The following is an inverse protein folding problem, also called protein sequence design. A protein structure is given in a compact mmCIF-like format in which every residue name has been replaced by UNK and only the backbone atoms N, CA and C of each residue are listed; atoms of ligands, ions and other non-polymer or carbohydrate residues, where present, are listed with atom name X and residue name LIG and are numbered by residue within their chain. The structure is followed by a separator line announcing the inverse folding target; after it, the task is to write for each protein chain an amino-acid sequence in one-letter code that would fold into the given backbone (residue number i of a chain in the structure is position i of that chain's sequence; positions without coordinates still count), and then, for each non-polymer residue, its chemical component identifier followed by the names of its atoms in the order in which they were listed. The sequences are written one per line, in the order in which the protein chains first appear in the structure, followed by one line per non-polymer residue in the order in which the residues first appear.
data_IF_653097500587
#
_entry.id   IF_653097500587
#
_cell.length_a   1.000
_cell.length_b   1.000
_cell.length_c   1.000
_cell.angle_alpha   90.00
_cell.angle_beta   90.00
_cell.angle_gamma   90.00
#
_symmetry.space_group_name_H-M   'P 1'
#
loop_
_entity.id
_entity.type
_entity.pdbx_description
1 polymer ?
#
# COMPACT_ATOMS: atom_id res chain seq x y z
N UNK A 1 47.19 -24.19 29.98
CA UNK A 1 45.29 -23.77 29.97
C UNK A 1 45.04 -22.79 29.15
N UNK A 2 46.58 -21.88 29.30
CA UNK A 2 45.84 -20.59 28.48
C UNK A 2 45.69 -20.46 26.98
N UNK A 3 46.14 -21.72 26.44
CA UNK A 3 46.19 -21.02 24.58
C UNK A 3 44.58 -21.94 24.49
N UNK A 4 43.68 -22.55 24.74
CA UNK A 4 42.18 -22.64 24.46
C UNK A 4 41.31 -21.78 24.65
N UNK A 5 41.80 -20.59 25.52
CA UNK A 5 40.87 -19.72 26.20
C UNK A 5 41.07 -18.58 24.79
N UNK A 6 42.17 -18.40 24.34
CA UNK A 6 42.28 -17.24 22.78
C UNK A 6 41.56 -17.61 21.62
N UNK A 7 41.18 -19.08 21.50
CA UNK A 7 41.20 -19.56 20.60
C UNK A 7 39.60 -19.59 20.71
N UNK A 8 38.52 -19.98 21.45
CA UNK A 8 37.12 -19.66 21.86
C UNK A 8 36.89 -18.73 21.97
N UNK A 9 37.42 -17.73 22.30
CA UNK A 9 37.48 -16.21 22.34
C UNK A 9 37.55 -15.49 21.09
N UNK A 10 38.35 -16.13 19.85
CA UNK A 10 38.79 -15.41 18.43
C UNK A 10 37.26 -16.36 17.57
N UNK A 11 36.96 -17.95 17.97
CA UNK A 11 35.72 -17.99 17.34
C UNK A 11 34.42 -17.39 17.90
N UNK A 12 34.31 -17.29 19.14
CA UNK A 12 32.83 -16.64 19.36
C UNK A 12 32.81 -15.16 18.92
N UNK A 13 34.04 -14.46 19.00
CA UNK A 13 33.85 -12.80 18.55
C UNK A 13 33.84 -13.07 16.49
N UNK A 14 34.51 -14.33 15.96
CA UNK A 14 33.88 -14.20 14.90
C UNK A 14 32.91 -14.80 14.16
N UNK A 15 31.69 -15.47 14.99
CA UNK A 15 30.61 -15.79 14.96
C UNK A 15 29.49 -14.80 15.61
N UNK A 16 29.60 -14.18 16.32
CA UNK A 16 29.04 -12.87 16.80
C UNK A 16 29.28 -12.15 15.61
N UNK A 17 30.46 -11.65 15.22
CA UNK A 17 30.70 -10.56 13.78
C UNK A 17 29.48 -11.30 12.39
N UNK A 18 29.92 -12.16 12.36
CA UNK A 18 28.97 -12.77 10.93
C UNK A 18 27.70 -12.91 11.56
N UNK A 19 27.21 -13.20 12.56
CA UNK A 19 25.92 -12.82 12.91
C UNK A 19 25.12 -11.72 12.34
N UNK A 20 25.74 -10.57 13.00
CA UNK A 20 25.43 -9.35 13.18
C UNK A 20 25.31 -8.67 11.69
N UNK A 21 26.51 -9.10 10.82
CA UNK A 21 26.89 -9.01 9.44
C UNK A 21 25.19 -9.40 8.84
N UNK A 22 24.94 -10.74 9.24
CA UNK A 22 23.78 -11.45 8.31
C UNK A 22 22.55 -10.52 8.81
N UNK A 23 22.18 -9.94 9.97
CA UNK A 23 21.27 -9.67 10.52
C UNK A 23 21.72 -8.25 9.91
N UNK A 24 22.33 -7.27 9.63
CA UNK A 24 22.54 -5.99 9.18
C UNK A 24 22.10 -6.27 7.67
N UNK A 25 22.29 -7.22 7.13
CA UNK A 25 22.00 -7.42 5.66
C UNK A 25 20.70 -7.53 5.44
N UNK A 26 20.14 -8.93 6.13
CA UNK A 26 18.36 -8.93 6.28
C UNK A 26 17.73 -7.90 6.65
N UNK A 27 18.48 -6.98 7.54
CA UNK A 27 16.90 -6.03 8.00
C UNK A 27 17.33 -4.51 7.03
N UNK A 28 18.81 -4.73 6.09
CA UNK A 28 18.94 -3.76 5.06
C UNK A 28 17.84 -3.93 3.82
N UNK A 29 17.70 -5.47 3.77
CA UNK A 29 16.34 -5.23 2.52
C UNK A 29 15.35 -5.53 3.04
N UNK A 30 14.44 -5.63 4.32
CA UNK A 30 13.34 -5.44 4.84
C UNK A 30 13.12 -4.21 4.91
N UNK A 31 13.91 -3.32 5.27
CA UNK A 31 14.22 -1.82 6.03
C UNK A 31 14.13 -0.47 4.90
N UNK A 32 14.82 -1.07 3.37
CA UNK A 32 15.47 -0.28 2.84
C UNK A 32 14.15 0.83 2.40
N UNK A 33 13.90 1.84 2.98
CA UNK A 33 12.76 2.47 3.00
C UNK A 33 13.18 3.29 1.23
N UNK A 34 11.69 2.65 0.66
CA UNK A 34 12.20 3.95 -0.26
C UNK A 34 11.61 5.19 -0.54
N UNK A 35 12.61 5.94 -0.97
CA UNK A 35 12.55 7.47 -0.35
C UNK A 35 11.30 7.50 -1.56
N UNK A 36 10.27 7.85 -1.22
CA UNK A 36 8.49 7.77 -1.98
C UNK A 36 9.27 9.41 -2.82
N UNK A 37 8.88 9.54 -3.60
CA UNK A 37 9.24 10.89 -4.58
C UNK A 37 7.90 12.05 -4.30
N UNK A 38 8.87 13.11 -4.20
CA UNK A 38 7.58 14.40 -3.41
C UNK A 38 6.19 14.18 -4.20
N UNK A 39 5.88 13.29 -5.60
CA UNK A 39 4.81 13.51 -5.95
C UNK A 39 3.85 12.26 -5.30
N UNK A 40 4.35 11.10 -4.89
CA UNK A 40 3.92 10.14 -4.16
C UNK A 40 3.86 10.41 -3.09
N UNK A 41 4.17 10.84 -2.37
CA UNK A 41 4.46 11.67 -0.83
C UNK A 41 3.07 12.55 -0.98
N UNK A 42 3.38 13.17 -1.76
CA UNK A 42 1.75 14.39 -2.31
C UNK A 42 0.53 13.46 -2.84
N UNK A 43 0.46 12.79 -3.28
CA UNK A 43 -0.93 11.66 -3.69
C UNK A 43 -1.22 11.29 -2.99
N UNK A 44 -0.41 10.47 -2.12
CA UNK A 44 -0.50 9.84 -0.76
C UNK A 44 -1.34 10.36 0.44
N UNK A 45 -0.89 11.56 0.15
CA UNK A 45 -0.74 12.92 1.62
C UNK A 45 -2.77 13.34 1.16
N UNK A 46 -2.60 13.76 0.13
CA UNK A 46 -4.11 13.76 -0.45
C UNK A 46 -5.23 13.13 -0.49
N UNK A 47 -4.78 11.95 -0.88
CA UNK A 47 -5.75 11.05 -0.84
C UNK A 47 -5.98 10.30 0.87
N UNK A 48 -5.39 10.39 1.58
CA UNK A 48 -5.43 10.24 2.99
C UNK A 48 -6.30 10.97 3.42
N UNK A 49 -6.73 12.13 3.34
CA UNK A 49 -6.91 13.70 4.28
C UNK A 49 -8.34 13.84 3.09
N UNK A 50 -8.74 12.82 2.16
CA UNK A 50 -9.52 13.53 1.44
C UNK A 50 -11.03 12.40 2.16
N UNK A 51 -12.02 13.00 2.74
CA UNK A 51 -13.36 12.41 3.60
C UNK A 51 -13.74 11.26 2.42
N UNK A 52 -14.37 10.08 3.05
CA UNK A 52 -15.76 9.30 2.16
C UNK A 52 -17.08 10.32 1.81
N UNK A 53 -17.48 9.79 1.34
CA UNK A 53 -18.40 10.23 0.99
C UNK A 53 -18.81 11.59 -0.02
N UNK A 54 -17.00 11.92 -0.14
CA UNK A 54 -16.86 12.80 -1.10
C UNK A 54 -17.25 13.02 -2.57
N UNK A 55 -18.05 14.13 -3.40
CA UNK A 55 -18.57 13.75 -4.91
C UNK A 55 -16.75 13.82 -5.86
N UNK A 56 -16.48 13.52 -6.82
CA UNK A 56 -16.07 12.83 -7.91
C UNK A 56 -15.10 14.49 -7.86
N UNK A 57 -15.96 15.57 -8.11
CA UNK A 57 -15.24 16.95 -8.43
C UNK A 57 -14.75 17.22 -7.29
N UNK A 58 -15.24 17.34 -6.23
CA UNK A 58 -14.76 17.55 -5.21
C UNK A 58 -13.29 16.61 -4.62
N UNK A 59 -13.08 15.66 -5.39
CA UNK A 59 -12.13 15.06 -5.09
C UNK A 59 -10.73 15.27 -6.06
N UNK A 60 -11.56 15.25 -7.37
CA UNK A 60 -10.46 16.16 -8.28
C UNK A 60 -9.51 17.42 -7.96
N UNK A 61 -10.46 18.38 -7.36
CA UNK A 61 -10.42 19.93 -7.28
C UNK A 61 -9.11 19.35 -5.79
N UNK A 62 -9.55 18.48 -4.55
CA UNK A 62 -8.57 18.29 -3.66
C UNK A 62 -7.29 17.38 -4.15
N UNK A 63 -7.51 16.47 -4.73
CA UNK A 63 -5.99 15.91 -5.61
C UNK A 63 -5.21 16.88 -6.34
N UNK A 64 -5.80 17.98 -6.96
CA UNK A 64 -5.50 18.68 -7.58
C UNK A 64 -5.00 18.30 -8.93
N UNK A 65 -5.49 17.26 -9.25
CA UNK A 65 -5.44 16.39 -10.47
C UNK A 65 -6.57 15.74 -11.09
N UNK A 66 -6.52 15.30 -12.47
CA UNK A 66 -7.20 14.55 -12.60
C UNK A 66 -7.09 12.75 -12.42
N UNK A 67 -7.89 11.64 -13.00
CA UNK A 67 -7.32 10.19 -13.26
C UNK A 67 -6.85 10.52 -13.92
N UNK A 68 -5.99 9.23 -13.68
CA UNK A 68 -5.03 9.02 -15.03
C UNK A 68 -6.17 7.83 -16.26
N UNK A 69 -7.19 7.05 -14.91
CA UNK A 69 -7.93 6.73 -15.87
C UNK A 69 -9.25 5.93 -14.74
N UNK A 70 -10.56 5.87 -15.57
CA UNK A 70 -11.45 5.80 -15.10
C UNK A 70 -12.14 4.24 -15.57
N UNK A 71 -12.94 3.59 -14.36
CA UNK A 71 -13.29 2.05 -14.89
C UNK A 71 -14.97 2.34 -14.01
N UNK A 72 -15.73 1.40 -14.74
CA UNK A 72 -16.93 0.96 -14.24
C UNK A 72 -16.91 -0.14 -14.39
N UNK A 73 -16.75 -0.87 -13.43
CA UNK A 73 -17.13 -2.28 -12.52
C UNK A 73 -17.11 -2.63 -11.79
N UNK A 74 -18.17 -3.95 -11.22
CA UNK A 74 -18.65 -4.44 -10.19
C UNK A 74 -17.94 -5.06 -9.34
N UNK A 75 -17.80 -4.85 -7.84
CA UNK A 75 -17.30 -4.69 -6.92
C UNK A 75 -18.13 -5.19 -5.70
N UNK A 76 -17.58 -5.88 -4.64
CA UNK A 76 -17.65 -6.41 -3.05
C UNK A 76 -17.27 -5.53 -1.97
N UNK A 77 -17.90 -4.23 -1.54
CA UNK A 77 -17.60 -3.43 -0.97
C UNK A 77 -17.51 -4.13 0.73
N UNK A 78 -16.91 -4.34 1.49
CA UNK A 78 -16.60 -4.94 2.75
C UNK A 78 -17.09 -3.94 3.48
N UNK A 79 -15.34 -3.20 3.20
CA UNK A 79 -15.52 -1.66 4.02
C UNK A 79 -14.55 -1.22 3.36
N UNK A 80 -14.44 0.34 3.70
CA UNK A 80 -13.61 1.77 2.97
C UNK A 80 -12.36 1.68 2.86
N UNK A 81 -11.40 0.66 3.32
CA UNK A 81 -10.16 0.51 2.58
C UNK A 81 -9.94 -0.80 1.81
N UNK A 82 -11.14 -2.02 1.93
CA UNK A 82 -11.06 -3.52 1.17
C UNK A 82 -12.22 -3.53 0.66
N UNK A 83 -11.71 -4.26 -0.51
CA UNK A 83 -13.20 -4.72 -1.69
C UNK A 83 -12.58 -6.10 -2.30
N UNK A 84 -13.74 -6.92 -2.36
CA UNK A 84 -13.28 -7.60 -3.51
C UNK A 84 -13.79 -7.58 -4.80
N UNK A 85 -13.15 -8.13 -5.95
CA UNK A 85 -13.99 -8.33 -7.57
C UNK A 85 -15.37 -8.89 -6.86
N UNK A 86 -16.24 -8.94 -7.89
CA UNK A 86 -17.44 -9.16 -8.12
C UNK A 86 -17.29 -10.66 -7.82
N UNK A 87 -16.71 -11.19 -8.83
CA UNK A 87 -16.51 -12.77 -8.78
C UNK A 87 -16.18 -13.20 -7.54
N UNK A 88 -15.26 -12.70 -6.54
CA UNK A 88 -14.76 -13.23 -5.29
C UNK A 88 -15.85 -14.29 -4.27
N UNK A 89 -15.53 -15.49 -4.38
CA UNK A 89 -16.08 -16.36 -3.34
C UNK A 89 -16.29 -15.94 -2.22
N UNK A 90 -15.25 -15.33 -1.59
CA UNK A 90 -15.18 -14.84 -0.21
C UNK A 90 -15.68 -13.75 0.38
N UNK A 91 -15.82 -12.61 -1.30
CA UNK A 91 -16.62 -11.60 -1.46
C UNK A 91 -17.97 -11.76 -1.09
N UNK A 92 -18.51 -12.79 -1.69
CA UNK A 92 -20.08 -13.12 -2.17
C UNK A 92 -20.59 -13.72 -0.66
N UNK A 93 -19.66 -14.25 -0.11
CA UNK A 93 -20.16 -14.36 1.20
C UNK A 93 -20.49 -13.57 2.67
N UNK A 94 -19.99 -12.62 1.90
CA UNK A 94 -20.12 -11.27 2.48
C UNK A 94 -21.70 -10.32 2.44
N UNK A 95 -21.06 -9.71 1.02
CA UNK A 95 -22.01 -9.39 0.44
C UNK A 95 -22.10 -9.66 -1.33
N UNK A 96 -23.56 -8.83 -1.85
CA UNK A 96 -23.55 -8.88 -3.22
C UNK A 96 -23.09 -7.90 -3.79
N UNK A 97 -22.08 -8.04 -5.20
CA UNK A 97 -21.50 -6.82 -5.76
C UNK A 97 -22.73 -5.90 -6.20
N UNK A 98 -21.86 -4.65 -6.06
CA UNK A 98 -22.35 -3.39 -6.54
C UNK A 98 -21.84 -2.75 -7.70
N UNK A 99 -22.35 -1.60 -8.71
CA UNK A 99 -21.58 -0.78 -9.22
C UNK A 99 -20.63 0.07 -8.86
N UNK A 100 -19.52 0.39 -9.14
CA UNK A 100 -18.86 0.96 -8.68
C UNK A 100 -18.42 1.69 -10.20
N UNK A 101 -17.95 3.42 -10.17
CA UNK A 101 -17.05 4.00 -11.04
C UNK A 101 -15.65 4.31 -10.39
N UNK A 102 -14.34 3.14 -10.79
CA UNK A 102 -13.23 3.91 -9.97
C UNK A 102 -12.22 4.74 -10.74
N UNK A 103 -11.66 5.50 -9.88
CA UNK A 103 -10.77 6.30 -10.44
C UNK A 103 -9.40 5.90 -9.90
N UNK A 104 -8.62 6.28 -10.90
CA UNK A 104 -7.51 5.74 -10.57
C UNK A 104 -6.23 6.91 -10.99
N UNK A 105 -5.11 6.21 -9.80
CA UNK A 105 -3.95 7.81 -10.32
C UNK A 105 -2.58 6.71 -9.70
N UNK A 106 -1.56 7.00 -10.81
CA UNK A 106 -0.86 6.49 -10.98
C UNK A 106 0.54 7.37 -10.68
N UNK A 107 1.85 7.11 -9.35
CA UNK A 107 2.79 8.04 -9.66
C UNK A 107 3.85 7.21 -9.14
N UNK A 108 4.82 6.98 -10.07
CA UNK A 108 5.87 6.45 -9.57
C UNK A 108 5.11 4.55 -9.54
N UNK A 109 5.85 4.29 -8.09
CA UNK A 109 5.37 2.68 -7.92
C UNK A 109 4.04 3.16 -6.93
N UNK A 110 3.34 3.90 -6.61
CA UNK A 110 1.85 4.65 -6.08
C UNK A 110 1.53 4.43 -7.09
N UNK A 111 -0.05 3.91 -6.46
CA UNK A 111 -1.28 3.46 -7.33
C UNK A 111 -2.37 3.65 -6.20
N UNK A 112 -3.47 4.52 -6.78
CA UNK A 112 -4.21 5.00 -5.91
C UNK A 112 -6.11 4.74 -6.56
N UNK A 113 -6.86 3.89 -6.06
CA UNK A 113 -7.70 4.01 -6.42
C UNK A 113 -8.83 4.02 -5.47
N UNK A 114 -9.73 4.81 -6.01
CA UNK A 114 -10.82 5.56 -5.31
C UNK A 114 -12.67 4.88 -5.68
N UNK A 115 -13.29 4.14 -5.28
CA UNK A 115 -13.96 3.81 -6.05
C UNK A 115 -15.39 4.60 -5.26
N UNK A 116 -16.38 4.97 -6.45
CA UNK A 116 -17.49 5.72 -6.47
C UNK A 116 -18.67 4.76 -6.62
N UNK A 117 -19.63 4.92 -5.38
CA UNK A 117 -21.02 4.61 -5.60
C UNK A 117 -22.00 4.78 -6.25
N UNK A 118 -23.23 4.43 -6.82
CA UNK A 118 -23.53 4.82 -7.93
C UNK A 118 -24.71 6.55 -7.43
N UNK A 119 -24.38 6.99 -6.25
CA UNK A 119 -24.65 8.48 -6.02
C UNK A 119 -23.96 9.16 -6.31
N UNK A 120 -22.21 8.74 -6.89
CA UNK A 120 -21.46 9.59 -6.93
C UNK A 120 -20.46 10.21 -6.23
N UNK A 121 -20.70 9.36 -5.05
CA UNK A 121 -19.76 9.71 -3.61
C UNK A 121 -18.18 8.70 -3.67
N UNK A 122 -17.48 8.91 -2.82
CA UNK A 122 -16.86 7.82 -2.59
C UNK A 122 -17.00 7.07 -0.81
N UNK A 123 -16.88 5.56 -1.73
CA UNK A 123 -17.41 4.48 -0.93
C UNK A 123 -15.92 3.95 -0.37
N UNK A 124 -14.66 3.96 -1.30
CA UNK A 124 -13.72 3.25 -0.52
C UNK A 124 -12.42 3.89 -1.15
N UNK A 125 -11.40 3.69 -0.58
CA UNK A 125 -9.80 4.09 -0.76
C UNK A 125 -9.55 3.03 -1.00
N UNK A 126 -8.15 2.68 -1.72
CA UNK A 126 -7.41 1.78 -2.25
C UNK A 126 -5.67 2.54 -2.32
N UNK A 127 -5.01 1.91 -1.76
CA UNK A 127 -3.41 2.41 -2.06
C UNK A 127 -2.75 1.43 -2.00
N UNK A 128 -1.93 1.13 -2.90
CA UNK A 128 -1.08 0.56 -2.80
C UNK A 128 0.52 0.71 -3.77
N UNK A 129 1.20 0.24 -3.44
CA UNK A 129 2.66 0.37 -4.21
C UNK A 129 3.24 -1.14 -5.46
N UNK A 130 3.56 -0.66 -6.25
CA UNK A 130 3.98 -2.03 -7.41
C UNK A 130 4.76 -2.00 -6.55
N UNK A 131 5.51 -3.68 -6.69
CA UNK A 131 6.29 -4.33 -6.05
C UNK A 131 7.67 -4.00 -7.48
#
# INVERSE_FOLDING_TARGET
MRFNLKRTLCATLACAVCTLAFFAIQYSQIESPRVASAAESSLANAVATLPLGSSAPETEKHIGSHPDSTVDEDAILVNPSCMYDASSAQGLAIAEPQPFTFRKWKRGDLNVSLAFASDGKIAAKLIWLDN
#
